data_IF_824671763792
#
_entry.id   IF_824671763792
#
_cell.length_a   1.000
_cell.length_b   1.000
_cell.length_c   1.000
_cell.angle_alpha   90.00
_cell.angle_beta   90.00
_cell.angle_gamma   90.00
#
_symmetry.space_group_name_H-M   'P 1'
#
loop_
_entity.id
_entity.type
_entity.pdbx_description
1 polymer ?
#
# COMPACT_ATOMS: atom_id res chain seq x y z
N UNK A 1 -23.37 -44.34 -10.05
CA UNK A 1 -21.95 -43.68 -10.12
C UNK A 1 -22.12 -41.88 -10.44
N UNK A 2 -21.35 -41.60 -9.77
CA UNK A 2 -21.45 -39.89 -9.42
C UNK A 2 -20.20 -39.47 -10.25
N UNK A 3 -20.57 -38.78 -11.40
CA UNK A 3 -19.94 -37.73 -11.75
C UNK A 3 -19.40 -36.44 -11.03
N UNK A 4 -17.98 -36.36 -10.41
CA UNK A 4 -17.57 -35.34 -10.42
C UNK A 4 -16.82 -34.75 -11.21
N UNK A 5 -17.64 -33.35 -11.53
CA UNK A 5 -17.41 -32.63 -12.86
C UNK A 5 -16.32 -31.62 -12.71
N UNK A 6 -14.69 -32.22 -12.99
CA UNK A 6 -13.81 -30.93 -12.76
C UNK A 6 -13.74 -29.75 -13.97
N UNK A 7 -14.97 -28.91 -13.55
CA UNK A 7 -14.75 -27.73 -13.87
C UNK A 7 -13.42 -26.65 -14.14
N UNK A 8 -12.76 -26.83 -15.53
CA UNK A 8 -11.49 -26.09 -15.78
C UNK A 8 -11.54 -24.84 -15.22
N UNK A 9 -11.37 -24.99 -14.04
CA UNK A 9 -10.86 -22.95 -13.33
C UNK A 9 -10.21 -22.48 -14.43
N UNK A 10 -10.46 -21.65 -15.45
CA UNK A 10 -10.36 -20.60 -16.27
C UNK A 10 -8.96 -19.55 -15.35
N UNK A 11 -8.36 -19.22 -14.88
CA UNK A 11 -7.78 -18.36 -14.60
C UNK A 11 -7.55 -17.01 -15.07
N UNK A 12 -8.81 -15.90 -15.16
CA UNK A 12 -9.12 -14.50 -15.43
C UNK A 12 -7.55 -13.67 -15.20
N UNK A 13 -7.24 -13.36 -13.58
CA UNK A 13 -6.30 -12.52 -13.42
C UNK A 13 -5.71 -12.58 -11.97
N UNK A 14 -4.68 -12.97 -12.04
CA UNK A 14 -4.01 -13.15 -10.38
C UNK A 14 -3.69 -11.47 -9.74
N UNK A 15 -4.39 -10.96 -8.96
CA UNK A 15 -3.83 -9.60 -8.22
C UNK A 15 -2.91 -10.10 -7.02
N UNK A 16 -1.53 -9.99 -7.26
CA UNK A 16 -0.29 -10.02 -6.12
C UNK A 16 -0.65 -8.62 -4.66
N UNK A 17 -0.94 -8.69 -3.76
CA UNK A 17 -0.96 -7.37 -2.83
C UNK A 17 0.10 -7.69 -2.02
N UNK A 18 1.21 -6.74 -1.86
CA UNK A 18 2.54 -6.86 -1.29
C UNK A 18 1.88 -5.32 -0.18
N UNK A 19 1.84 -5.85 0.98
CA UNK A 19 1.58 -5.31 2.31
C UNK A 19 3.15 -4.56 2.65
N UNK A 20 2.65 -3.30 2.98
CA UNK A 20 3.84 -1.83 3.59
C UNK A 20 3.76 -2.10 4.44
N UNK A 21 5.13 -1.90 5.11
CA UNK A 21 4.91 -1.37 6.56
C UNK A 21 4.96 -0.18 7.33
N UNK A 22 4.11 -0.16 7.86
CA UNK A 22 3.86 1.03 8.73
C UNK A 22 4.69 1.24 9.84
N UNK A 23 4.59 2.01 10.92
CA UNK A 23 5.35 2.67 11.80
C UNK A 23 4.71 1.46 12.97
N UNK A 24 5.48 0.54 13.27
CA UNK A 24 5.32 -0.30 14.47
C UNK A 24 6.84 -0.19 15.40
N UNK A 25 5.91 -0.62 16.84
CA UNK A 25 7.30 -1.36 17.62
C UNK A 25 8.19 -2.63 17.58
N UNK A 26 7.75 -3.45 16.83
CA UNK A 26 8.30 -4.62 16.29
C UNK A 26 8.90 -4.57 15.00
N UNK A 27 9.77 -5.27 14.69
CA UNK A 27 11.02 -4.86 13.41
C UNK A 27 10.07 -5.76 11.89
N UNK A 28 10.00 -5.32 10.93
CA UNK A 28 8.97 -5.69 9.84
C UNK A 28 9.08 -7.24 9.42
N UNK A 29 10.09 -7.67 9.38
CA UNK A 29 10.68 -9.00 9.60
C UNK A 29 9.50 -10.00 10.27
N UNK A 30 9.62 -9.25 11.69
CA UNK A 30 8.90 -10.50 13.15
C UNK A 30 7.06 -10.10 12.55
N UNK A 31 7.03 -9.15 11.95
CA UNK A 31 5.81 -8.79 11.89
C UNK A 31 4.82 -9.78 10.59
N UNK A 32 5.85 -9.67 9.42
CA UNK A 32 5.63 -10.66 8.08
C UNK A 32 6.05 -12.06 8.44
N UNK A 33 7.35 -12.03 9.30
CA UNK A 33 6.98 -13.95 9.53
C UNK A 33 6.37 -15.09 10.48
N UNK A 34 5.36 -13.72 11.26
CA UNK A 34 4.40 -13.99 11.99
C UNK A 34 2.91 -14.10 11.12
N UNK A 35 2.58 -13.15 10.02
CA UNK A 35 2.04 -13.66 9.15
C UNK A 35 1.74 -14.84 8.08
N UNK A 36 2.89 -14.41 7.65
CA UNK A 36 3.57 -15.93 6.68
C UNK A 36 3.58 -17.36 6.92
N UNK A 37 3.82 -17.17 8.76
CA UNK A 37 3.36 -18.53 9.36
C UNK A 37 1.84 -18.69 9.31
N UNK A 38 0.98 -18.00 9.32
CA UNK A 38 -0.14 -17.62 9.44
C UNK A 38 -0.72 -18.45 8.19
N UNK A 39 -0.27 -17.59 6.95
CA UNK A 39 -0.78 -18.06 5.44
C UNK A 39 -0.17 -19.04 4.88
N UNK A 40 0.93 -19.72 5.47
CA UNK A 40 1.00 -20.86 4.71
C UNK A 40 0.10 -22.28 5.37
N UNK A 41 -0.72 -21.83 5.83
CA UNK A 41 -1.74 -23.01 6.25
C UNK A 41 -2.70 -23.08 5.46
N UNK A 42 -2.78 -21.86 4.82
CA UNK A 42 -4.10 -22.10 3.39
C UNK A 42 -3.60 -22.63 2.36
N UNK A 43 -4.52 -23.72 1.48
CA UNK A 43 -3.59 -24.14 0.61
C UNK A 43 -4.71 -24.14 -0.72
N UNK A 44 -5.06 -23.43 -0.13
CA UNK A 44 -6.33 -22.34 -1.61
C UNK A 44 -6.22 -21.12 -1.90
N UNK A 45 -6.66 -20.70 -3.42
CA UNK A 45 -6.84 -19.34 -3.64
C UNK A 45 -7.26 -18.21 -2.74
N UNK A 46 -6.95 -17.55 -2.06
CA UNK A 46 -7.65 -16.45 -1.17
C UNK A 46 -8.11 -15.14 -2.15
N UNK A 47 -9.31 -15.24 -1.72
CA UNK A 47 -9.63 -13.92 -1.82
C UNK A 47 -9.05 -12.53 -0.87
N UNK A 48 -9.32 -11.19 -1.84
CA UNK A 48 -8.75 -10.28 -1.09
C UNK A 48 -9.15 -10.27 0.35
N UNK A 49 -10.06 -10.28 0.57
CA UNK A 49 -11.20 -10.48 2.07
C UNK A 49 -10.78 -10.87 2.78
N UNK A 50 -10.00 -12.13 2.22
CA UNK A 50 -9.34 -13.25 3.21
C UNK A 50 -7.94 -12.60 4.05
N UNK A 51 -7.51 -12.36 2.35
CA UNK A 51 -6.15 -11.83 3.03
C UNK A 51 -5.80 -10.93 3.86
N UNK A 52 -6.77 -9.58 3.49
CA UNK A 52 -7.02 -8.26 4.40
C UNK A 52 -7.39 -9.14 6.17
N UNK A 53 -8.68 -9.72 6.42
CA UNK A 53 -8.55 -10.65 7.83
C UNK A 53 -7.63 -11.18 8.42
N UNK A 54 -6.96 -12.00 7.39
CA UNK A 54 -5.61 -12.25 7.96
C UNK A 54 -4.47 -11.80 8.97
N UNK A 55 -4.15 -10.47 7.46
CA UNK A 55 -3.54 -9.02 8.12
C UNK A 55 -3.96 -8.43 9.31
N UNK A 56 -5.33 -8.59 9.34
CA UNK A 56 -5.85 -7.81 10.31
C UNK A 56 -6.14 -8.13 11.63
N UNK A 57 -5.39 -9.28 12.13
CA UNK A 57 -5.25 -10.10 12.97
C UNK A 57 -3.84 -9.95 13.94
N UNK A 58 -3.17 -9.65 12.93
CA UNK A 58 -1.63 -9.74 13.67
C UNK A 58 -1.25 -7.93 13.16
N UNK A 59 -1.77 -7.07 12.39
CA UNK A 59 -1.90 -5.94 12.48
C UNK A 59 -2.99 -5.26 11.94
N UNK A 60 -2.55 -3.65 12.04
CA UNK A 60 -3.65 -2.63 11.72
C UNK A 60 -3.53 -2.22 10.86
N UNK A 61 -4.78 -2.81 9.59
CA UNK A 61 -4.91 -2.72 8.31
C UNK A 61 -4.97 -1.52 7.72
N UNK A 62 -4.09 -0.70 7.30
CA UNK A 62 -4.45 0.53 6.32
C UNK A 62 -4.36 0.83 4.81
N UNK A 63 -5.76 1.19 4.47
CA UNK A 63 -5.99 1.08 3.17
C UNK A 63 -5.46 1.95 2.51
N UNK A 64 -4.23 2.65 1.71
CA UNK A 64 -4.08 3.49 0.93
C UNK A 64 -5.28 4.28 0.02
N UNK A 65 -5.34 5.43 0.04
CA UNK A 65 -6.71 6.30 -0.59
C UNK A 65 -7.80 6.34 0.37
N UNK A 66 -8.01 5.59 1.51
CA UNK A 66 -9.47 5.67 2.26
C UNK A 66 -8.95 5.91 4.01
N UNK A 67 -9.81 6.83 4.09
CA UNK A 67 -9.97 7.68 5.56
C UNK A 67 -8.75 8.45 6.01
N UNK A 68 -7.86 7.48 6.67
CA UNK A 68 -6.56 7.58 7.58
C UNK A 68 -5.20 8.00 6.55
N UNK A 69 -5.22 7.63 5.26
CA UNK A 69 -4.14 7.25 4.30
C UNK A 69 -4.80 8.81 2.57
N UNK A 70 -4.76 9.62 2.87
CA UNK A 70 -5.25 10.12 1.44
C UNK A 70 -4.13 10.05 0.64
N UNK A 71 -4.10 10.11 -0.38
CA UNK A 71 -3.18 9.87 -1.76
C UNK A 71 -3.40 10.96 -2.08
N UNK A 72 -2.19 12.06 -1.60
CA UNK A 72 -2.26 13.45 -2.02
C UNK A 72 -1.76 13.37 -3.81
N UNK A 73 -1.88 13.95 -4.55
CA UNK A 73 -1.85 14.54 -5.80
C UNK A 73 -0.83 15.59 -5.60
N UNK A 74 0.59 15.05 -5.45
CA UNK A 74 2.05 16.24 -5.42
C UNK A 74 2.13 16.84 -6.34
N UNK A 75 1.88 16.82 -7.58
CA UNK A 75 1.60 18.01 -8.86
C UNK A 75 0.68 19.04 -8.09
N UNK A 76 -0.38 18.57 -7.74
CA UNK A 76 -1.37 20.04 -7.60
C UNK A 76 -0.88 20.32 -6.02
N UNK A 77 -0.02 19.84 -4.93
CA UNK A 77 0.21 20.43 -4.16
C UNK A 77 1.64 21.24 -4.21
N UNK A 78 2.58 21.12 -5.36
CA UNK A 78 3.54 22.31 -5.24
C UNK A 78 2.97 23.50 -5.86
N UNK A 79 1.83 23.92 -6.25
CA UNK A 79 1.03 25.00 -6.43
C UNK A 79 1.14 25.83 -5.07
N UNK A 80 0.73 25.29 -4.45
CA UNK A 80 0.36 25.95 -2.45
C UNK A 80 1.60 25.61 -1.79
N UNK A 81 2.60 25.32 -2.12
CA UNK A 81 3.91 25.19 -0.95
C UNK A 81 4.94 25.59 -1.63
N UNK A 82 5.17 25.77 -2.80
CA UNK A 82 6.07 27.19 -3.74
C UNK A 82 5.89 28.04 -3.29
N UNK A 83 6.45 28.88 -2.56
CA UNK A 83 6.81 30.60 -2.36
C UNK A 83 6.92 30.95 -3.95
N UNK A 84 5.84 31.77 -4.48
CA UNK A 84 6.44 32.18 -5.29
C UNK A 84 7.73 32.85 -5.87
N UNK A 85 8.62 33.26 -6.68
CA UNK A 85 10.33 33.26 -6.86
C UNK A 85 9.89 34.73 -6.31
N UNK A 86 9.04 35.69 -6.49
CA UNK A 86 8.90 36.95 -5.99
C UNK A 86 9.16 37.10 -4.86
N UNK A 87 8.70 36.08 -3.57
CA UNK A 87 8.67 36.49 -2.47
C UNK A 87 10.30 35.64 -2.09
N UNK A 88 11.20 34.86 -2.60
CA UNK A 88 12.02 34.31 -2.05
C UNK A 88 13.25 35.87 -1.89
N UNK A 89 13.97 36.13 -0.72
CA UNK A 89 14.77 37.06 -0.35
C UNK A 89 16.02 36.86 -1.01
N UNK A 90 16.27 36.47 -2.59
CA UNK A 90 16.74 36.86 -3.40
C UNK A 90 17.14 38.57 -3.82
N UNK A 91 17.33 39.44 -2.58
CA UNK A 91 18.00 40.52 -3.09
C UNK A 91 18.97 40.22 -4.64
N UNK A 92 18.59 40.68 -6.10
CA UNK A 92 18.99 41.07 -7.23
C UNK A 92 20.46 41.84 -6.68
N UNK A 93 21.50 41.34 -5.97
CA UNK A 93 22.79 42.40 -6.26
C UNK A 93 22.60 43.10 -7.49
N UNK A 94 22.71 44.07 -7.74
CA UNK A 94 22.59 45.15 -8.50
C UNK A 94 24.50 44.73 -9.11
N UNK A 95 23.83 43.78 -10.25
CA UNK A 95 25.09 43.73 -11.31
C UNK A 95 24.86 44.64 -12.45
N UNK A 96 25.06 45.80 -12.12
CA UNK A 96 25.25 47.33 -12.91
C UNK A 96 26.47 46.84 -14.05
N UNK A 97 26.21 47.24 -15.29
CA UNK A 97 27.19 47.01 -16.14
C UNK A 97 28.14 47.78 -15.93
#
# INVERSE_FOLDING_TARGET
RCYVSFSQVSLKKIQLFLPVVGYSSMSPDTVFGTIERGTKAYTELLSRGNYENIIARYASVIRLGQNYCQVLEWKSSESENVKTLAKWHFSPNQANE
#
